data_IF_029758740980
#
_entry.id   IF_029758740980
#
_cell.length_a   1.000
_cell.length_b   1.000
_cell.length_c   1.000
_cell.angle_alpha   90.00
_cell.angle_beta   90.00
_cell.angle_gamma   90.00
#
_symmetry.space_group_name_H-M   'P 1'
#
loop_
_entity.id
_entity.type
_entity.pdbx_description
1 polymer ?
#
# COMPACT_ATOMS: atom_id res chain seq x y z
N UNK A 1 0.16 -5.22 -24.54
CA UNK A 1 -0.36 -4.08 -23.92
C UNK A 1 -0.44 -2.89 -24.95
N UNK A 2 -2.09 -2.62 -25.31
CA UNK A 2 -1.98 -1.64 -26.18
C UNK A 2 -2.56 -0.05 -25.68
N UNK A 3 -3.64 0.05 -24.52
CA UNK A 3 -4.04 0.81 -23.91
C UNK A 3 -3.29 1.31 -23.08
N UNK A 4 -3.03 2.75 -22.21
CA UNK A 4 -2.20 3.21 -21.40
C UNK A 4 -2.78 4.28 -20.41
N UNK A 5 -2.43 4.41 -19.18
CA UNK A 5 -2.97 6.00 -19.15
C UNK A 5 -1.21 6.28 -18.28
N UNK A 6 -1.20 7.80 -17.36
CA UNK A 6 0.11 8.04 -17.19
C UNK A 6 -0.16 8.81 -15.52
N UNK A 7 0.14 8.45 -14.92
CA UNK A 7 -0.12 9.07 -13.18
C UNK A 7 1.44 9.83 -13.14
N UNK A 8 1.27 11.48 -12.63
CA UNK A 8 2.55 11.69 -12.41
C UNK A 8 2.51 12.60 -11.00
N UNK A 9 3.89 12.92 -10.94
CA UNK A 9 3.97 14.08 -9.70
C UNK A 9 3.68 15.74 -9.81
N UNK A 10 3.27 15.70 -8.89
CA UNK A 10 2.37 17.90 -10.02
C UNK A 10 4.21 18.46 -9.07
N UNK A 11 4.92 18.17 -10.79
CA UNK A 11 6.37 18.88 -10.87
C UNK A 11 6.29 19.39 -11.63
N UNK A 12 7.01 20.23 -12.18
CA UNK A 12 7.52 20.35 -13.97
C UNK A 12 8.32 19.21 -14.35
N UNK A 13 9.42 18.63 -13.44
CA UNK A 13 10.15 17.59 -14.38
C UNK A 13 9.30 16.55 -14.75
N UNK A 14 8.30 15.51 -13.37
CA UNK A 14 7.40 14.83 -13.75
C UNK A 14 6.52 15.01 -14.94
N UNK A 15 6.21 16.05 -15.16
CA UNK A 15 5.18 16.58 -16.29
C UNK A 15 5.72 16.65 -17.58
N UNK A 16 6.66 16.71 -17.87
CA UNK A 16 7.61 16.95 -18.97
C UNK A 16 8.40 15.24 -19.44
N UNK A 17 8.56 14.20 -18.30
CA UNK A 17 8.75 13.14 -18.62
C UNK A 17 7.60 12.59 -18.88
N UNK A 18 6.16 13.15 -18.51
CA UNK A 18 5.18 12.59 -18.65
C UNK A 18 4.95 12.92 -20.10
N UNK A 19 5.09 13.95 -20.34
CA UNK A 19 4.56 14.54 -21.95
C UNK A 19 5.60 13.73 -23.20
N UNK A 20 6.85 13.67 -22.84
CA UNK A 20 8.13 12.77 -23.27
C UNK A 20 7.41 11.62 -23.75
N UNK A 21 6.96 10.84 -22.81
CA UNK A 21 6.80 9.23 -22.92
C UNK A 21 5.24 9.31 -24.04
N UNK A 22 4.81 10.16 -23.21
CA UNK A 22 3.24 10.10 -24.18
C UNK A 22 3.71 10.25 -25.77
N UNK A 23 4.42 11.60 -25.97
CA UNK A 23 5.24 11.76 -27.65
C UNK A 23 5.77 10.27 -27.89
N UNK A 24 6.58 9.38 -27.25
CA UNK A 24 7.34 8.64 -27.68
C UNK A 24 6.10 6.97 -27.77
N UNK A 25 5.04 7.15 -27.23
CA UNK A 25 4.26 5.81 -27.21
C UNK A 25 3.31 5.93 -27.97
N UNK A 26 3.10 7.19 -29.04
CA UNK A 26 2.41 7.00 -29.85
C UNK A 26 2.58 6.52 -31.38
N UNK A 27 3.70 6.80 -32.05
CA UNK A 27 4.40 5.94 -33.00
C UNK A 27 4.54 4.35 -32.39
N UNK A 28 4.59 3.96 -31.45
CA UNK A 28 4.83 2.55 -31.07
C UNK A 28 3.00 2.01 -30.71
N UNK A 29 2.23 2.60 -31.64
CA UNK A 29 0.65 2.27 -31.84
C UNK A 29 0.06 1.84 -30.29
N UNK A 30 0.55 2.81 -29.21
CA UNK A 30 -0.71 2.74 -28.12
C UNK A 30 -0.97 3.81 -27.78
N UNK A 31 -1.93 3.08 -27.10
CA UNK A 31 -3.48 4.29 -26.45
C UNK A 31 -3.81 4.68 -25.88
N UNK A 32 -3.77 5.72 -25.56
CA UNK A 32 -4.16 6.31 -24.33
C UNK A 32 -5.76 6.52 -24.18
N UNK A 33 -6.04 5.62 -22.56
CA UNK A 33 -6.72 5.29 -22.36
C UNK A 33 -7.01 5.76 -20.94
N UNK A 34 -7.69 7.23 -20.43
CA UNK A 34 -7.54 6.79 -19.32
C UNK A 34 -8.44 6.71 -18.05
N UNK A 35 -9.74 5.63 -18.31
CA UNK A 35 -10.65 5.10 -18.39
C UNK A 35 -10.53 3.80 -17.86
N UNK A 36 -9.82 2.90 -18.87
CA UNK A 36 -9.40 2.09 -19.06
C UNK A 36 -8.28 1.48 -19.54
N UNK A 37 -7.32 1.49 -18.74
CA UNK A 37 -5.85 1.16 -19.24
C UNK A 37 -5.93 -0.13 -18.48
N UNK A 38 -4.61 -0.78 -19.77
CA UNK A 38 -4.08 -1.99 -19.30
C UNK A 38 -2.71 -1.65 -18.93
N UNK A 39 -2.13 -0.75 -19.02
CA UNK A 39 -0.81 -0.40 -18.36
C UNK A 39 -0.76 1.43 -17.27
N UNK A 40 -0.79 1.26 -16.11
CA UNK A 40 -0.15 2.74 -15.20
C UNK A 40 0.83 2.78 -15.39
N UNK A 41 1.05 4.02 -16.25
CA UNK A 41 2.64 4.39 -16.17
C UNK A 41 2.78 5.36 -14.97
N UNK A 42 3.58 5.49 -13.72
CA UNK A 42 3.72 6.19 -12.43
C UNK A 42 4.89 6.92 -12.59
N UNK A 43 4.76 8.32 -13.00
CA UNK A 43 6.07 9.05 -13.16
C UNK A 43 6.15 10.11 -11.82
N UNK A 44 7.34 9.52 -10.23
CA UNK A 44 7.02 10.15 -9.30
C UNK A 44 7.89 9.39 -8.46
N UNK A 45 7.61 9.30 -6.98
CA UNK A 45 7.83 8.73 -6.04
C UNK A 45 6.68 7.51 -5.57
N UNK A 46 7.12 7.34 -4.80
CA UNK A 46 6.05 5.60 -4.06
C UNK A 46 4.86 6.75 -3.11
N UNK A 47 4.90 7.74 -2.66
CA UNK A 47 3.33 8.50 -2.79
C UNK A 47 2.49 8.87 -4.55
N UNK A 48 2.98 9.20 -5.39
CA UNK A 48 3.06 8.99 -6.09
C UNK A 48 2.22 7.75 -7.22
N UNK A 49 2.68 6.36 -6.45
CA UNK A 49 2.42 4.56 -6.81
C UNK A 49 1.08 5.09 -6.11
N UNK A 50 1.28 5.29 -5.13
CA UNK A 50 -0.12 4.55 -3.85
C UNK A 50 -1.29 5.61 -4.40
N UNK A 51 -0.99 7.05 -4.92
CA UNK A 51 -2.40 7.84 -5.39
C UNK A 51 -2.82 6.91 -7.02
N UNK A 52 -1.64 6.19 -7.33
CA UNK A 52 -2.23 5.67 -8.88
C UNK A 52 -2.62 4.61 -8.86
N UNK A 53 -2.45 3.81 -7.47
CA UNK A 53 -3.37 2.41 -6.94
C UNK A 53 -4.42 3.00 -6.35
N UNK A 54 -4.44 3.93 -5.82
CA UNK A 54 -6.26 4.45 -5.49
C UNK A 54 -7.03 4.97 -6.18
N UNK A 55 -6.28 5.75 -7.25
CA UNK A 55 -6.86 6.29 -8.41
C UNK A 55 -8.27 4.73 -9.16
N UNK A 56 -7.46 3.88 -9.51
CA UNK A 56 -8.01 2.72 -10.25
C UNK A 56 -7.71 1.69 -9.00
N UNK A 57 -8.52 1.49 -8.46
CA UNK A 57 -8.66 0.49 -6.88
C UNK A 57 -9.47 -0.57 -7.03
N UNK A 58 -11.04 0.22 -7.64
CA UNK A 58 -12.03 -0.35 -8.36
C UNK A 58 -11.53 -1.30 -9.75
N UNK A 59 -10.84 -1.52 -10.68
CA UNK A 59 -10.16 -1.53 -11.88
C UNK A 59 -8.76 -2.37 -11.66
N UNK A 60 -7.95 -2.24 -10.42
CA UNK A 60 -6.70 -3.06 -10.26
C UNK A 60 -6.54 -4.37 -10.29
N UNK A 61 -7.38 -5.21 -10.72
CA UNK A 61 -7.39 -6.62 -10.90
C UNK A 61 -6.41 -6.91 -12.83
N UNK A 62 -6.73 -6.42 -13.26
CA UNK A 62 -6.69 -6.33 -14.83
C UNK A 62 -4.99 -5.11 -15.16
N UNK A 63 -5.30 -4.27 -14.21
CA UNK A 63 -3.65 -3.20 -14.25
C UNK A 63 -2.22 -3.86 -14.35
N UNK A 64 -1.76 -3.10 -14.85
CA UNK A 64 0.02 -3.22 -14.67
C UNK A 64 0.39 -2.41 -14.09
N UNK A 65 1.40 -1.70 -13.30
CA UNK A 65 2.00 -0.70 -12.96
C UNK A 65 3.28 -0.55 -13.58
N UNK A 66 3.82 0.30 -13.69
CA UNK A 66 5.31 0.48 -14.36
C UNK A 66 5.95 1.96 -14.32
N UNK A 67 6.76 2.04 -13.19
CA UNK A 67 7.08 3.00 -12.27
C UNK A 67 8.51 3.63 -12.32
N UNK A 68 8.75 4.66 -13.29
CA UNK A 68 9.78 5.99 -13.02
C UNK A 68 10.09 6.79 -12.16
N UNK A 69 11.06 6.83 -11.56
CA UNK A 69 11.61 7.99 -10.22
C UNK A 69 11.61 9.11 -10.74
N UNK A 70 11.35 10.25 -10.24
CA UNK A 70 11.95 11.52 -10.50
C UNK A 70 12.90 12.43 -8.92
N UNK A 71 13.27 10.96 -8.10
CA UNK A 71 13.79 11.46 -7.19
C UNK A 71 14.48 10.49 -6.61
N UNK A 72 14.77 10.06 -5.19
CA UNK A 72 15.04 8.71 -4.82
C UNK A 72 14.73 7.88 -5.20
N UNK A 73 15.54 6.71 -5.13
CA UNK A 73 14.75 5.24 -5.57
C UNK A 73 13.57 5.10 -4.32
N UNK A 74 12.47 4.68 -4.71
CA UNK A 74 11.75 3.80 -3.80
C UNK A 74 11.51 2.16 -3.76
N UNK A 75 10.21 2.15 -3.53
CA UNK A 75 10.30 0.04 -3.04
C UNK A 75 9.52 -0.05 -4.92
N UNK A 76 8.43 0.93 -5.52
CA UNK A 76 7.91 0.65 -6.65
C UNK A 76 7.92 0.97 -8.19
N UNK A 77 9.52 1.77 -8.11
CA UNK A 77 10.03 2.19 -9.53
C UNK A 77 11.16 1.49 -9.15
N UNK A 78 11.98 1.18 -10.72
CA UNK A 78 13.03 0.75 -11.07
C UNK A 78 14.22 1.71 -11.92
N UNK A 79 13.46 2.83 -12.22
CA UNK A 79 14.17 3.61 -13.30
C UNK A 79 14.23 5.05 -12.61
N UNK A 80 15.66 6.01 -12.99
CA UNK A 80 15.41 7.10 -12.61
C UNK A 80 15.06 8.20 -14.07
N UNK A 81 14.81 9.29 -13.95
CA UNK A 81 14.58 10.25 -15.37
C UNK A 81 15.96 10.06 -15.88
N UNK A 82 16.98 9.72 -15.23
CA UNK A 82 17.99 9.82 -16.55
C UNK A 82 18.12 8.72 -17.51
N UNK A 83 17.52 7.77 -17.11
CA UNK A 83 17.17 5.99 -17.60
C UNK A 83 15.76 6.13 -18.54
N UNK A 84 15.27 6.80 -18.85
CA UNK A 84 13.89 7.20 -19.97
C UNK A 84 14.52 6.35 -20.98
N UNK A 85 15.36 6.58 -21.41
CA UNK A 85 15.65 5.46 -23.03
C UNK A 85 15.32 4.06 -22.46
N UNK A 86 15.96 3.66 -21.57
CA UNK A 86 16.37 2.46 -20.94
C UNK A 86 14.79 1.64 -20.74
N UNK A 87 14.06 2.90 -19.91
CA UNK A 87 12.50 2.45 -19.14
C UNK A 87 11.50 2.46 -20.75
N UNK A 88 11.92 2.85 -21.69
CA UNK A 88 11.00 3.07 -22.23
C UNK A 88 11.18 1.64 -23.39
N UNK A 89 12.53 1.51 -23.75
CA UNK A 89 12.85 0.16 -24.79
C UNK A 89 12.26 -0.75 -23.87
N UNK A 90 13.20 -1.30 -22.45
CA UNK A 90 12.40 -2.28 -22.07
C UNK A 90 10.73 -2.62 -21.97
N UNK A 91 9.95 -1.72 -21.69
CA UNK A 91 8.46 -1.71 -21.89
C UNK A 91 7.91 -2.29 -23.34
N UNK A 92 8.83 -1.60 -24.61
CA UNK A 92 8.38 -1.71 -26.07
C UNK A 92 8.93 -2.97 -26.31
N UNK A 93 9.86 -3.94 -26.27
CA UNK A 93 10.14 -4.84 -26.27
C UNK A 93 9.61 -5.85 -25.53
N UNK A 94 8.36 -5.67 -24.62
CA UNK A 94 7.87 -6.54 -23.56
C UNK A 94 8.86 -7.23 -22.93
N UNK A 95 9.96 -7.04 -22.44
CA UNK A 95 11.35 -7.73 -21.28
C UNK A 95 10.66 -7.10 -19.86
N UNK A 96 9.37 -8.03 -19.20
CA UNK A 96 9.16 -7.38 -17.83
C UNK A 96 8.66 -8.67 -17.96
N UNK A 97 8.87 -8.86 -16.50
CA UNK A 97 8.11 -9.54 -15.37
C UNK A 97 7.01 -9.12 -14.61
N UNK A 98 6.17 -9.38 -13.77
CA UNK A 98 4.87 -8.63 -13.69
C UNK A 98 5.34 -9.45 -12.00
N UNK A 99 5.32 -8.86 -10.99
CA UNK A 99 5.14 -9.27 -9.47
C UNK A 99 3.96 -8.73 -9.14
N UNK A 100 2.94 -9.69 -8.06
CA UNK A 100 1.81 -9.24 -7.41
C UNK A 100 1.92 -9.22 -6.37
N UNK A 101 1.31 -8.11 -5.62
CA UNK A 101 1.01 -7.67 -4.31
C UNK A 101 -0.22 -7.91 -4.00
N UNK A 102 -1.10 -8.58 -2.97
CA UNK A 102 -2.02 -8.26 -2.64
C UNK A 102 -2.23 -7.46 -1.54
N UNK A 103 -3.63 -6.70 -1.69
CA UNK A 103 -3.97 -5.43 -0.90
C UNK A 103 -4.40 -6.07 0.48
N UNK A 104 -4.36 -5.51 1.47
CA UNK A 104 -5.30 -5.52 2.75
C UNK A 104 -6.52 -5.00 2.25
N UNK A 105 -7.73 -5.59 2.59
CA UNK A 105 -9.21 -5.89 2.93
C UNK A 105 -9.30 -5.29 4.09
N UNK A 106 -10.02 -4.26 4.03
CA UNK A 106 -10.72 -3.38 5.50
C UNK A 106 -12.25 -3.53 5.17
N UNK A 107 -12.68 -4.45 6.05
CA UNK A 107 -14.49 -4.24 5.84
C UNK A 107 -14.96 -3.97 7.53
N UNK A 108 -15.48 -2.60 7.14
CA UNK A 108 -16.07 -1.88 8.18
C UNK A 108 -17.92 -2.30 8.52
N UNK A 109 -18.40 -3.49 7.92
CA UNK A 109 -19.62 -3.49 7.74
C UNK A 109 -20.46 -2.86 7.17
N UNK A 110 -20.01 -1.61 6.93
CA UNK A 110 -20.64 -0.44 5.79
C UNK A 110 -19.84 0.01 4.66
N UNK A 111 -18.43 -0.29 4.39
CA UNK A 111 -17.57 -0.43 3.53
C UNK A 111 -16.59 -0.69 3.22
N UNK A 112 -16.26 -2.00 2.40
CA UNK A 112 -14.86 -1.97 1.89
C UNK A 112 -13.52 -1.09 1.82
N UNK A 113 -12.62 -1.30 2.27
CA UNK A 113 -11.54 -0.65 1.66
C UNK A 113 -10.44 -1.16 1.37
N UNK A 114 -9.66 -1.13 0.77
CA UNK A 114 -8.53 -1.65 0.35
C UNK A 114 -6.94 -0.94 0.36
N UNK A 115 -6.02 -1.13 1.23
CA UNK A 115 -4.39 -0.55 1.68
C UNK A 115 -3.36 -1.43 0.79
N UNK A 116 -2.32 -0.74 0.08
CA UNK A 116 -1.33 -1.29 -0.56
C UNK A 116 -0.30 -1.63 0.95
N UNK A 117 -0.31 -0.71 1.32
CA UNK A 117 0.66 -0.67 2.63
C UNK A 117 0.18 -1.07 3.75
N UNK A 118 -0.65 0.19 4.39
CA UNK A 118 -1.24 -0.16 5.76
C UNK A 118 -2.58 0.08 5.76
N UNK A 119 -3.43 -0.23 7.09
CA UNK A 119 -4.31 0.62 7.37
C UNK A 119 -4.00 0.96 9.14
N UNK A 120 -4.88 1.88 9.22
CA UNK A 120 -4.74 2.41 10.95
C UNK A 120 -6.39 2.53 11.72
N UNK A 121 -6.47 1.89 13.04
CA UNK A 121 -7.70 2.46 13.73
C UNK A 121 -6.96 3.73 14.70
N UNK A 122 -7.28 5.08 14.09
CA UNK A 122 -6.52 6.12 15.86
C UNK A 122 -7.40 6.76 16.00
N UNK A 123 -7.58 7.11 17.70
CA UNK A 123 -8.46 8.11 18.05
C UNK A 123 -7.61 9.05 18.89
N UNK A 124 -7.89 10.13 18.46
CA UNK A 124 -6.72 11.20 18.72
C UNK A 124 -7.24 12.38 19.95
N UNK A 125 -8.45 11.89 19.78
CA UNK A 125 -8.99 13.06 20.96
C UNK A 125 -8.98 12.00 22.25
N UNK A 126 -9.02 10.83 22.49
CA UNK A 126 -8.80 9.28 23.54
C UNK A 126 -8.96 8.59 23.46
N UNK A 127 -8.26 7.45 24.30
CA UNK A 127 -7.77 6.00 24.57
C UNK A 127 -9.03 5.22 23.77
N UNK A 128 -8.53 4.36 22.51
CA UNK A 128 -9.52 3.68 22.17
C UNK A 128 -9.30 2.17 22.90
N UNK A 129 -10.15 1.63 22.57
CA UNK A 129 -10.07 -0.16 23.66
C UNK A 129 -11.01 -0.94 22.22
N UNK A 130 -10.09 -1.47 21.65
CA UNK A 130 -10.02 -2.67 20.97
C UNK A 130 -10.14 -4.26 21.50
N UNK A 131 -11.02 -4.97 21.15
CA UNK A 131 -11.13 -6.30 21.19
C UNK A 131 -10.97 -6.95 20.25
N UNK A 132 -9.91 -7.50 19.85
CA UNK A 132 -8.81 -7.98 18.91
C UNK A 132 -8.96 -9.62 18.97
N UNK A 133 -9.19 -10.04 17.95
CA UNK A 133 -9.55 -11.90 17.73
C UNK A 133 -8.05 -12.09 16.54
N UNK A 134 -7.84 -13.13 16.57
CA UNK A 134 -6.87 -13.48 15.26
C UNK A 134 -7.32 -15.15 14.78
N UNK A 135 -7.89 -14.70 13.59
CA UNK A 135 -8.76 -15.84 12.82
C UNK A 135 -9.73 -16.57 13.71
N UNK A 136 -10.58 -15.98 14.25
CA UNK A 136 -11.56 -16.34 14.94
C UNK A 136 -11.29 -16.18 16.51
N UNK A 137 -9.85 -16.83 17.64
CA UNK A 137 -9.68 -16.89 18.21
C UNK A 137 -9.48 -15.52 19.21
N UNK A 138 -10.08 -15.06 20.36
CA UNK A 138 -9.74 -14.10 20.70
C UNK A 138 -8.47 -13.86 21.50
N UNK A 139 -7.47 -13.02 20.91
CA UNK A 139 -6.27 -12.23 21.36
C UNK A 139 -5.80 -11.38 22.54
N UNK A 140 -6.35 -10.05 22.15
CA UNK A 140 -6.26 -9.28 23.53
C UNK A 140 -6.90 -8.25 23.61
N UNK A 141 -7.59 -7.78 24.70
CA UNK A 141 -7.99 -6.17 24.75
C UNK A 141 -6.79 -5.54 25.03
N UNK A 142 -7.00 -4.52 23.73
CA UNK A 142 -5.94 -3.30 23.66
C UNK A 142 -6.49 -1.66 23.94
N UNK A 143 -5.83 -1.61 24.78
CA UNK A 143 -6.33 0.38 25.03
C UNK A 143 -4.90 1.07 24.71
N UNK A 144 -5.43 1.82 23.97
CA UNK A 144 -4.46 2.95 23.42
C UNK A 144 -4.76 3.96 22.18
N UNK A 145 -3.58 4.92 21.54
CA UNK A 145 -4.21 5.29 20.50
C UNK A 145 -5.15 4.61 19.50
N UNK A 146 -4.10 3.75 19.02
CA UNK A 146 -4.77 2.81 18.10
C UNK A 146 -4.31 1.69 17.42
N UNK A 147 -4.42 0.94 16.75
CA UNK A 147 -3.82 -0.29 15.72
C UNK A 147 -3.65 0.18 14.22
N UNK A 148 -2.34 -0.21 13.87
CA UNK A 148 -1.99 -0.43 12.44
C UNK A 148 -1.65 -2.02 11.92
N UNK A 149 -2.46 -1.97 11.17
CA UNK A 149 -2.06 -3.25 10.30
C UNK A 149 -1.06 -3.28 8.98
N UNK A 150 0.20 -3.67 8.88
CA UNK A 150 0.30 -3.93 7.64
C UNK A 150 0.93 -4.78 7.01
N UNK A 151 1.12 -4.40 5.54
CA UNK A 151 1.18 -5.60 4.43
C UNK A 151 2.92 -5.66 4.39
N UNK A 152 3.59 -6.84 4.08
CA UNK A 152 4.89 -6.68 3.46
C UNK A 152 5.73 -5.69 3.01
N UNK A 153 4.74 -4.87 2.27
CA UNK A 153 5.69 -3.52 1.48
C UNK A 153 5.12 -1.93 2.13
N UNK A 154 4.17 -2.40 3.34
CA UNK A 154 3.91 -1.09 4.36
C UNK A 154 4.90 -1.10 5.46
N UNK A 155 5.37 -3.13 5.83
CA UNK A 155 6.61 -2.76 6.62
C UNK A 155 7.64 -2.00 6.83
N UNK A 156 7.54 -1.23 5.88
CA UNK A 156 8.79 -0.35 5.28
C UNK A 156 8.07 1.31 5.71
N UNK A 157 6.81 1.32 5.50
CA UNK A 157 6.06 2.53 5.88
C UNK A 157 5.85 2.80 7.42
N UNK A 158 4.55 3.34 7.51
CA UNK A 158 4.13 3.83 9.20
C UNK A 158 4.51 2.71 9.96
N UNK A 159 4.46 1.28 10.15
CA UNK A 159 4.53 0.53 10.72
C UNK A 159 5.97 0.24 11.48
N UNK A 160 7.44 0.77 10.72
CA UNK A 160 8.92 1.18 10.89
C UNK A 160 8.97 1.63 11.97
N UNK A 161 7.95 3.34 11.95
CA UNK A 161 7.69 4.61 12.31
C UNK A 161 7.07 3.90 14.06
N UNK A 162 6.34 3.19 14.15
CA UNK A 162 5.79 1.94 15.11
C UNK A 162 6.81 1.32 15.59
N UNK A 163 7.79 0.89 15.16
CA UNK A 163 8.71 0.09 15.97
C UNK A 163 8.73 -0.79 15.12
N UNK A 164 8.05 -1.40 14.52
CA UNK A 164 7.31 -2.82 13.91
C UNK A 164 8.61 -3.16 12.56
N UNK A 165 8.89 -4.71 12.67
CA UNK A 165 9.89 -5.36 12.32
C UNK A 165 9.73 -5.08 10.47
N UNK A 166 10.70 -5.07 10.00
CA UNK A 166 10.99 -5.04 8.14
C UNK A 166 10.56 -6.37 7.60
N UNK A 167 9.19 -6.70 7.31
CA UNK A 167 9.22 -7.98 6.56
C UNK A 167 9.66 -7.99 5.12
N UNK A 168 10.98 -8.56 4.57
CA UNK A 168 11.53 -8.70 3.69
C UNK A 168 10.85 -9.08 2.26
N UNK A 169 11.06 -8.65 0.98
CA UNK A 169 11.06 -9.20 0.09
C UNK A 169 10.52 -10.59 -0.18
N UNK A 170 9.05 -11.25 -0.60
CA UNK A 170 9.07 -12.75 -0.88
C UNK A 170 8.15 -13.32 0.65
N UNK A 171 8.27 -12.93 1.61
CA UNK A 171 7.49 -13.59 2.49
C UNK A 171 5.91 -13.40 2.61
N UNK A 172 5.38 -13.66 2.37
CA UNK A 172 3.58 -14.01 2.70
C UNK A 172 3.54 -13.72 4.23
N UNK A 173 3.43 -12.40 4.71
CA UNK A 173 3.36 -11.59 5.99
C UNK A 173 2.27 -10.54 6.10
N UNK A 174 1.55 -10.73 7.05
CA UNK A 174 1.14 -9.31 7.60
C UNK A 174 1.90 -9.07 8.99
N UNK A 175 1.98 -7.58 9.03
CA UNK A 175 2.57 -6.99 11.01
C UNK A 175 1.53 -6.64 11.47
N UNK A 176 0.96 -6.34 12.71
CA UNK A 176 0.02 -5.69 13.62
C UNK A 176 0.94 -5.24 14.54
N UNK A 177 0.84 -3.88 14.27
CA UNK A 177 1.77 -2.55 15.44
C UNK A 177 0.71 -1.97 16.52
N UNK A 178 0.87 -2.11 18.04
CA UNK A 178 0.47 -1.18 18.61
C UNK A 178 0.54 0.63 18.18
N UNK A 179 -0.15 1.24 18.38
CA UNK A 179 -0.01 3.35 18.27
C UNK A 179 0.03 3.22 19.70
N UNK A 180 1.00 3.50 20.68
CA UNK A 180 0.76 4.01 21.77
C UNK A 180 -0.43 3.65 22.70
N UNK A 181 0.18 2.28 23.20
CA UNK A 181 -0.39 1.39 24.16
C UNK A 181 -0.06 1.68 25.27
N UNK A 182 -1.22 1.21 26.13
CA UNK A 182 -1.51 1.85 27.76
C UNK A 182 -1.59 0.39 28.19
N UNK A 183 -0.69 0.00 29.16
CA UNK A 183 -1.04 -1.48 29.59
C UNK A 183 -1.09 -1.04 31.02
N UNK A 184 -2.35 -1.68 30.98
CA UNK A 184 -2.90 -1.23 32.77
C UNK A 184 -3.33 -2.99 33.54
N UNK A 185 -3.37 -2.96 34.49
CA UNK A 185 -3.87 -4.46 35.25
C UNK A 185 -5.50 -4.98 34.40
N UNK A 186 -6.28 -4.18 33.64
CA UNK A 186 -7.37 -4.60 33.20
C UNK A 186 -7.61 -4.29 32.06
N UNK A 187 -6.15 -3.85 31.01
CA UNK A 187 -6.00 -3.85 29.88
C UNK A 187 -4.45 -4.70 29.86
N UNK A 188 -4.61 -6.03 29.29
CA UNK A 188 -2.85 -6.40 28.61
C UNK A 188 -2.82 -6.81 27.52
N UNK A 189 -2.10 -6.35 27.17
CA UNK A 189 -1.97 -6.11 25.49
C UNK A 189 -0.57 -7.13 25.02
N UNK A 190 -0.05 -7.47 23.84
CA UNK A 190 0.98 -8.25 23.75
C UNK A 190 2.20 -7.09 24.09
N UNK A 191 2.05 -6.07 23.65
CA UNK A 191 3.11 -4.68 23.68
C UNK A 191 4.46 -4.99 23.13
N UNK A 192 4.48 -6.12 21.63
CA UNK A 192 5.01 -5.91 20.77
C UNK A 192 4.70 -6.27 19.65
N UNK A 193 5.37 -5.55 18.30
CA UNK A 193 4.50 -6.22 17.06
C UNK A 193 4.81 -7.25 16.80
N UNK A 194 3.74 -7.90 15.88
CA UNK A 194 3.69 -9.60 16.28
C UNK A 194 3.17 -9.54 14.32
N UNK A 195 4.15 -10.54 14.41
CA UNK A 195 4.27 -10.71 12.22
C UNK A 195 3.45 -11.86 12.44
N UNK A 196 2.43 -12.09 11.12
CA UNK A 196 1.26 -13.05 11.22
C UNK A 196 1.24 -13.82 9.54
N UNK A 197 1.16 -15.09 9.38
CA UNK A 197 0.84 -15.04 7.60
C UNK A 197 0.06 -14.41 7.20
N UNK A 198 0.55 -14.14 5.85
CA UNK A 198 -0.16 -13.14 4.87
C UNK A 198 -1.63 -13.25 4.82
N UNK A 199 -2.60 -14.91 5.03
CA UNK A 199 -4.04 -15.03 5.00
C UNK A 199 -4.19 -14.81 6.14
N UNK A 200 -3.77 -14.46 7.58
CA UNK A 200 -4.03 -14.35 8.86
C UNK A 200 -5.32 -13.07 8.82
N UNK A 201 -6.58 -13.67 9.52
CA UNK A 201 -7.55 -12.78 9.29
C UNK A 201 -7.82 -12.07 11.10
N UNK A 202 -8.10 -10.69 11.15
CA UNK A 202 -7.65 -9.71 12.47
C UNK A 202 -9.05 -9.38 12.51
N UNK A 203 -9.60 -9.34 13.66
CA UNK A 203 -10.93 -8.75 13.85
C UNK A 203 -10.66 -7.63 15.03
N UNK A 204 -11.00 -6.30 14.57
CA UNK A 204 -11.30 -5.80 15.51
C UNK A 204 -12.34 -5.00 16.14
N UNK A 205 -12.93 -5.01 17.37
CA UNK A 205 -14.76 -4.86 17.94
C UNK A 205 -14.19 -3.35 18.76
N UNK A 206 -14.92 -2.57 18.72
CA UNK A 206 -15.31 -1.91 20.04
C UNK A 206 -16.48 -1.22 20.14
N UNK A 207 -16.87 -1.25 21.21
CA UNK A 207 -18.07 -0.63 21.87
C UNK A 207 -18.67 0.63 21.30
N UNK A 208 -17.24 1.34 20.91
CA UNK A 208 -17.88 2.72 20.91
C UNK A 208 -16.05 3.24 19.39
N UNK A 209 -16.06 3.47 18.48
CA UNK A 209 -15.29 4.01 17.65
C UNK A 209 -15.30 5.58 17.34
N UNK A 210 -16.86 6.53 18.34
CA UNK A 210 -16.58 7.79 18.03
C UNK A 210 -15.42 8.57 18.13
N UNK A 211 -15.41 9.27 16.88
CA UNK A 211 -13.76 10.19 17.14
C UNK A 211 -12.71 9.15 16.61
N UNK A 212 -12.93 7.85 16.52
CA UNK A 212 -11.95 7.28 15.51
C UNK A 212 -12.18 7.25 14.27
N UNK A 213 -10.76 7.40 13.48
CA UNK A 213 -10.91 7.37 12.20
C UNK A 213 -9.78 6.06 11.99
N UNK A 214 -10.40 5.41 10.43
CA UNK A 214 -9.56 4.46 9.87
C UNK A 214 -8.76 5.22 8.48
N UNK A 215 -7.21 5.00 8.84
CA UNK A 215 -6.10 5.30 7.90
C UNK A 215 -6.17 4.33 6.92
N UNK A 216 -6.05 4.79 5.36
CA UNK A 216 -5.93 3.32 4.55
C UNK A 216 -5.25 4.13 3.58
N UNK A 217 -3.76 3.99 4.07
CA UNK A 217 -2.75 4.43 3.02
C UNK A 217 -2.79 5.78 3.20
N UNK A 218 -2.82 6.51 2.35
CA UNK A 218 -2.79 8.12 2.50
C UNK A 218 -4.06 8.90 2.78
N UNK A 219 -5.51 7.73 3.13
CA UNK A 219 -6.41 8.22 2.96
C UNK A 219 -7.32 8.69 4.37
N UNK A 220 -8.07 8.67 4.71
CA UNK A 220 -8.58 9.10 6.25
C UNK A 220 -10.10 9.32 5.78
N UNK A 221 -10.90 8.00 6.79
CA UNK A 221 -12.33 7.63 6.72
C UNK A 221 -12.43 7.71 8.22
N UNK A 222 -13.91 8.18 8.51
CA UNK A 222 -14.62 8.30 10.01
C UNK A 222 -15.02 6.66 10.38
N UNK A 223 -14.89 6.41 11.48
CA UNK A 223 -15.83 5.26 12.04
C UNK A 223 -16.48 5.57 12.14
N UNK A 224 -17.74 6.57 12.95
CA UNK A 224 -18.77 6.43 13.45
C UNK A 224 -19.77 5.85 13.31
N UNK A 225 -20.35 5.11 14.46
CA UNK A 225 -21.53 4.12 14.00
C UNK A 225 -20.54 2.51 13.67
N UNK A 226 -19.62 2.20 13.49
CA UNK A 226 -18.89 0.48 13.27
C UNK A 226 -18.92 0.01 14.57
N UNK A 227 -18.95 -0.97 14.59
CA UNK A 227 -18.94 -2.17 15.65
C UNK A 227 -17.66 -2.70 15.90
N UNK A 228 -17.61 -3.34 14.38
CA UNK A 228 -16.57 -4.67 13.85
C UNK A 228 -15.31 -3.54 12.87
N UNK A 229 -14.51 -4.56 12.99
CA UNK A 229 -13.82 -4.16 11.71
C UNK A 229 -13.04 -5.31 11.23
N UNK A 230 -13.03 -5.96 9.66
CA UNK A 230 -12.18 -7.10 9.89
C UNK A 230 -11.16 -6.84 8.91
N UNK A 231 -9.85 -7.30 8.92
CA UNK A 231 -8.74 -6.80 8.36
C UNK A 231 -8.20 -8.35 7.42
N UNK A 232 -8.10 -8.65 5.94
CA UNK A 232 -7.31 -9.58 5.61
C UNK A 232 -6.48 -8.92 4.42
N UNK A 233 -5.83 -10.38 3.63
CA UNK A 233 -5.58 -9.73 2.37
C UNK A 233 -6.49 -10.27 1.58
N UNK A 234 -6.82 -9.41 0.52
CA UNK A 234 -7.63 -9.41 -0.54
C UNK A 234 -7.35 -10.40 -1.68
N UNK A 235 -7.74 -11.64 -1.81
CA UNK A 235 -7.75 -13.00 -3.09
C UNK A 235 -7.32 -12.15 -4.35
N UNK A 236 -8.59 -11.25 -4.44
CA UNK A 236 -8.86 -10.64 -5.31
C UNK A 236 -7.91 -9.52 -6.19
N UNK A 237 -7.73 -8.54 -5.22
CA UNK A 237 -7.32 -7.29 -5.65
C UNK A 237 -6.02 -7.12 -5.21
N UNK A 238 -5.39 -6.78 -5.76
CA UNK A 238 -3.44 -6.95 -6.39
C UNK A 238 -2.90 -6.06 -7.19
N UNK A 239 -2.20 -5.75 -6.63
CA UNK A 239 -1.06 -4.53 -7.56
C UNK A 239 -0.45 -5.29 -8.44
N UNK A 240 -0.46 -5.40 -9.52
CA UNK A 240 0.72 -5.89 -10.65
C UNK A 240 1.84 -5.36 -11.37
N UNK A 241 2.80 -4.88 -10.39
CA UNK A 241 4.08 -4.62 -10.59
C UNK A 241 4.69 -5.10 -11.82
N UNK A 242 5.00 -4.17 -12.93
CA UNK A 242 5.91 -4.39 -13.97
C UNK A 242 7.44 -4.27 -13.85
N UNK A 243 8.39 -5.16 -13.90
CA UNK A 243 9.58 -5.30 -13.26
C UNK A 243 10.10 -5.49 -14.37
N UNK A 244 11.53 -5.06 -14.62
CA UNK A 244 12.44 -5.86 -15.56
C UNK A 244 14.60 -5.72 -15.04
N UNK A 245 14.26 -4.66 -14.20
CA UNK A 245 15.76 -5.02 -13.69
C UNK A 245 15.41 -5.95 -11.99
N UNK A 246 16.60 -6.82 -11.43
CA UNK A 246 16.82 -7.05 -10.29
C UNK A 246 17.65 -6.27 -9.63
N UNK A 247 16.92 -5.44 -9.19
CA UNK A 247 16.99 -4.63 -7.91
C UNK A 247 17.27 -4.75 -6.48
N UNK A 248 18.11 -5.41 -5.67
CA UNK A 248 18.21 -6.16 -4.24
C UNK A 248 17.34 -4.79 -3.90
N UNK A 249 16.46 -5.46 -2.91
CA UNK A 249 15.29 -5.56 -1.55
C UNK A 249 16.70 -4.53 -0.39
N UNK A 250 17.30 -4.51 -0.20
CA UNK A 250 18.67 -4.25 0.71
C UNK A 250 19.04 -2.80 0.25
N UNK A 251 18.97 -2.92 -1.27
CA UNK A 251 19.29 -1.60 -2.04
C UNK A 251 18.14 -0.34 -1.99
N UNK A 252 17.03 -1.15 -2.15
CA UNK A 252 15.68 0.01 -2.24
C UNK A 252 15.67 0.49 -0.47
N UNK A 253 15.58 -0.75 0.53
CA UNK A 253 15.48 -0.33 2.06
C UNK A 253 16.57 0.74 2.20
N UNK A 254 18.31 0.46 1.58
CA UNK A 254 18.91 1.67 2.17
C UNK A 254 18.86 2.97 1.75
N UNK A 255 17.73 3.07 0.11
CA UNK A 255 17.22 4.97 0.30
C UNK A 255 16.51 5.32 1.41
N UNK A 256 16.49 4.45 2.22
CA UNK A 256 14.91 5.19 3.03
C UNK A 256 15.91 5.81 4.36
N UNK A 257 17.60 5.50 4.69
CA UNK A 257 18.19 6.02 5.47
C UNK A 257 19.88 6.60 4.95
#
# INVERSE_FOLDING_TARGET
MQTYTIVHRIDDLSKEISDKLEAALKPANRIRNDENPEVVFVIGGDGTFLYAVHKYIDKIENLKFYGLHTGTLGFFTDYSDNEFDTFLEQFLTNDLSTISYPLLKVDTGKQIYYALNEMRIENVARTQVLHISVDDDFFEDFRGTGICIATQLGSTAYNRSLGGAVIVEGMDAIIMSEIAGIHHSKYRSLGAPIVMKGNTRVTLKSEDFNRAILGVDSEVYPLDGCETILVETSDIKKVNLLRCRNISYFKRLKSLF
#
